data_IF_102877327547
#
_entry.id   IF_102877327547
#
_cell.length_a   1.000
_cell.length_b   1.000
_cell.length_c   1.000
_cell.angle_alpha   90.00
_cell.angle_beta   90.00
_cell.angle_gamma   90.00
#
_symmetry.space_group_name_H-M   'P 1'
#
loop_
_entity.id
_entity.type
_entity.pdbx_description
1 polymer ?
#
# COMPACT_ATOMS: atom_id res chain seq x y z
N UNK A 1 -5.32 -9.29 -22.69
CA UNK A 1 -5.35 -10.27 -21.46
C UNK A 1 -3.89 -10.45 -21.12
N UNK A 2 -4.20 -10.96 -19.89
CA UNK A 2 -3.33 -11.87 -18.98
C UNK A 2 -3.07 -13.33 -19.80
N UNK A 3 -4.52 -14.06 -20.19
CA UNK A 3 -4.07 -15.24 -20.72
C UNK A 3 -3.35 -14.77 -22.24
N UNK A 4 -3.57 -13.89 -23.26
CA UNK A 4 -2.86 -13.91 -24.09
C UNK A 4 -1.63 -13.71 -24.34
N UNK A 5 -0.96 -13.21 -22.78
CA UNK A 5 0.50 -12.47 -22.59
C UNK A 5 1.00 -14.27 -21.92
N UNK A 6 0.32 -15.23 -20.92
CA UNK A 6 0.60 -16.59 -20.98
C UNK A 6 1.06 -17.41 -21.76
N UNK A 7 0.21 -17.42 -22.65
CA UNK A 7 0.68 -17.93 -23.92
C UNK A 7 1.48 -17.84 -24.93
N UNK A 8 1.70 -16.33 -24.90
CA UNK A 8 2.89 -15.75 -26.22
C UNK A 8 4.48 -15.98 -25.11
N UNK A 9 4.09 -16.37 -23.81
CA UNK A 9 5.34 -16.28 -22.99
C UNK A 9 5.51 -17.53 -22.83
N UNK A 10 4.70 -18.64 -22.79
CA UNK A 10 4.91 -20.27 -23.05
C UNK A 10 5.47 -20.44 -24.17
N UNK A 11 5.11 -19.80 -25.25
CA UNK A 11 5.12 -19.97 -26.71
C UNK A 11 6.85 -19.99 -27.02
N UNK A 12 7.14 -18.89 -26.32
CA UNK A 12 8.70 -18.34 -26.45
C UNK A 12 9.63 -19.31 -25.80
N UNK A 13 8.96 -19.88 -24.99
CA UNK A 13 9.78 -21.27 -23.81
C UNK A 13 9.77 -23.00 -24.31
N UNK A 14 8.47 -22.78 -25.37
CA UNK A 14 8.38 -24.29 -25.43
C UNK A 14 10.12 -25.01 -26.26
N UNK A 15 10.17 -24.20 -26.65
CA UNK A 15 11.63 -24.66 -27.68
C UNK A 15 12.49 -24.81 -27.07
N UNK A 16 12.77 -24.11 -25.82
CA UNK A 16 13.54 -24.78 -24.51
C UNK A 16 13.80 -26.13 -23.64
N UNK A 17 12.34 -25.43 -23.76
CA UNK A 17 11.80 -26.92 -22.56
C UNK A 17 12.06 -27.84 -23.56
N UNK A 18 12.21 -28.61 -25.32
CA UNK A 18 12.04 -29.50 -25.94
C UNK A 18 10.47 -29.74 -26.00
N UNK A 19 9.38 -28.87 -25.60
CA UNK A 19 7.97 -29.21 -25.72
C UNK A 19 7.48 -28.64 -27.11
N UNK A 20 6.47 -29.24 -28.20
CA UNK A 20 6.03 -28.85 -28.89
C UNK A 20 4.98 -27.65 -28.83
N UNK A 21 3.97 -28.35 -27.97
CA UNK A 21 2.64 -26.76 -27.58
C UNK A 21 2.79 -27.14 -26.04
N UNK A 22 2.41 -25.96 -25.70
CA UNK A 22 1.53 -25.95 -23.96
C UNK A 22 -0.24 -26.72 -24.90
N UNK A 23 -0.61 -27.28 -23.35
CA UNK A 23 -2.15 -27.83 -23.59
C UNK A 23 -2.83 -25.90 -23.14
N UNK A 24 -4.18 -25.55 -23.99
CA UNK A 24 -5.25 -24.47 -23.67
C UNK A 24 -5.26 -24.63 -22.25
N UNK A 25 -5.84 -26.20 -21.21
CA UNK A 25 -6.11 -26.33 -19.93
C UNK A 25 -4.35 -25.40 -18.90
N UNK A 26 -3.51 -25.98 -19.16
CA UNK A 26 -2.15 -25.55 -18.74
C UNK A 26 -2.18 -23.71 -18.75
N UNK A 27 -2.30 -23.90 -20.32
CA UNK A 27 -2.09 -22.32 -20.42
C UNK A 27 -3.30 -21.02 -19.17
N UNK A 28 -4.69 -22.02 -19.16
CA UNK A 28 -5.61 -21.43 -18.19
C UNK A 28 -4.86 -21.63 -16.94
N UNK A 29 -4.54 -22.65 -16.34
CA UNK A 29 -3.92 -22.79 -14.73
C UNK A 29 -2.73 -21.67 -15.17
N UNK A 30 -1.93 -21.52 -15.50
CA UNK A 30 -1.12 -20.46 -15.22
C UNK A 30 -1.09 -19.36 -15.44
N UNK A 31 -2.50 -18.73 -16.37
CA UNK A 31 -3.35 -17.62 -16.87
C UNK A 31 -3.45 -17.17 -14.88
N UNK A 32 -4.50 -17.98 -14.46
CA UNK A 32 -5.22 -18.46 -12.88
C UNK A 32 -3.93 -17.71 -11.91
N UNK A 33 -2.28 -18.69 -11.90
CA UNK A 33 -1.84 -18.19 -10.92
C UNK A 33 -1.35 -16.69 -11.03
N UNK A 34 -1.14 -16.25 -12.31
CA UNK A 34 -0.27 -14.95 -12.66
C UNK A 34 -1.90 -13.95 -11.94
N UNK A 35 -3.29 -14.39 -12.23
CA UNK A 35 -4.11 -13.19 -12.47
C UNK A 35 -4.19 -12.84 -10.51
N UNK A 36 -4.22 -14.60 -10.02
CA UNK A 36 -4.28 -14.23 -8.39
C UNK A 36 -2.73 -13.40 -7.36
N UNK A 37 -1.37 -13.76 -8.28
CA UNK A 37 -0.52 -12.80 -7.76
C UNK A 37 -0.61 -11.37 -8.37
N UNK A 38 -0.77 -10.93 -9.28
CA UNK A 38 -1.53 -9.28 -9.57
C UNK A 38 -1.97 -9.17 -8.67
N UNK A 39 -3.33 -9.48 -8.20
CA UNK A 39 -4.29 -9.22 -7.52
C UNK A 39 -3.63 -9.23 -5.95
N UNK A 40 -2.29 -10.26 -5.44
CA UNK A 40 -2.20 -9.93 -4.15
C UNK A 40 -1.05 -8.63 -4.01
N UNK A 41 -0.58 -8.49 -5.27
CA UNK A 41 0.69 -7.26 -5.72
C UNK A 41 -0.22 -6.03 -5.23
N UNK A 42 -1.50 -5.80 -6.24
CA UNK A 42 -2.08 -4.61 -6.37
C UNK A 42 -2.88 -4.34 -4.82
N UNK A 43 -3.10 -5.74 -3.71
CA UNK A 43 -3.95 -5.28 -2.52
C UNK A 43 -2.79 -5.12 -1.50
N UNK A 44 -1.55 -5.73 -2.03
CA UNK A 44 -0.33 -4.96 -1.00
C UNK A 44 0.23 -3.51 -0.99
N UNK A 45 -0.08 -3.11 -2.69
CA UNK A 45 0.31 -1.46 -3.15
C UNK A 45 -1.07 -0.74 -1.91
N UNK A 46 -1.90 -1.09 -2.35
CA UNK A 46 -3.35 -0.69 -1.57
C UNK A 46 -3.11 -0.53 -0.14
N UNK A 47 -2.48 -1.28 0.42
CA UNK A 47 -2.07 -1.26 2.05
C UNK A 47 -1.09 -0.03 2.25
N UNK A 48 -1.54 0.86 2.83
CA UNK A 48 -0.63 1.65 3.67
C UNK A 48 -0.56 1.61 5.05
N UNK A 49 0.78 1.65 5.42
CA UNK A 49 1.09 1.93 7.07
C UNK A 49 1.07 2.88 7.36
N UNK A 50 -0.32 3.00 8.48
CA UNK A 50 -0.02 4.53 9.06
C UNK A 50 0.55 4.80 10.82
N UNK A 51 0.93 5.80 11.09
CA UNK A 51 1.09 5.76 12.59
C UNK A 51 0.33 7.05 12.76
N UNK A 52 -0.19 7.28 14.03
CA UNK A 52 -1.20 8.16 14.63
C UNK A 52 -0.44 8.73 15.80
N UNK A 53 -0.85 10.37 15.36
CA UNK A 53 -0.27 11.12 16.88
C UNK A 53 -0.79 11.89 16.87
N UNK A 54 -0.84 12.10 18.70
CA UNK A 54 -1.72 13.00 19.33
C UNK A 54 -0.87 13.25 20.31
N UNK A 55 -1.89 14.45 21.17
CA UNK A 55 -0.84 15.29 21.62
C UNK A 55 -0.37 14.66 22.89
N UNK A 56 -0.99 13.72 23.28
CA UNK A 56 -0.96 12.78 24.57
C UNK A 56 -1.39 11.49 24.59
N UNK A 57 -1.27 11.13 23.56
CA UNK A 57 -1.79 9.26 22.89
C UNK A 57 -2.85 8.71 23.12
N UNK A 58 -3.93 9.60 24.39
CA UNK A 58 -5.34 8.41 24.75
C UNK A 58 -6.36 9.04 24.14
N UNK A 59 -6.60 10.29 24.23
CA UNK A 59 -8.31 10.45 24.34
C UNK A 59 -8.66 10.57 23.15
N UNK A 60 -8.41 11.41 21.79
CA UNK A 60 -8.56 11.98 20.87
C UNK A 60 -8.17 10.96 19.77
N UNK A 61 -6.84 9.78 20.17
CA UNK A 61 -7.17 8.88 19.46
C UNK A 61 -7.32 8.10 19.01
N UNK A 62 -8.35 7.35 20.42
CA UNK A 62 -9.39 6.56 20.09
C UNK A 62 -10.49 6.41 18.91
N UNK A 63 -10.97 8.19 18.82
CA UNK A 63 -12.32 8.47 18.29
C UNK A 63 -11.94 8.49 16.36
N UNK A 64 -10.63 8.96 16.79
CA UNK A 64 -9.49 9.30 15.01
C UNK A 64 -9.38 7.68 14.85
N UNK A 65 -8.47 6.40 15.32
CA UNK A 65 -8.63 5.31 15.15
C UNK A 65 -9.64 4.54 14.48
N UNK A 66 -11.04 4.83 15.11
CA UNK A 66 -12.03 3.95 14.82
C UNK A 66 -13.07 4.58 13.69
N UNK A 67 -12.88 5.97 13.94
CA UNK A 67 -12.75 6.58 11.80
C UNK A 67 -11.71 6.27 11.09
N UNK A 68 -10.80 6.01 11.37
CA UNK A 68 -10.11 5.47 9.98
C UNK A 68 -10.57 4.20 9.95
N UNK A 69 -10.18 3.35 10.88
CA UNK A 69 -10.63 1.94 10.22
C UNK A 69 -12.09 1.80 9.59
N UNK A 70 -13.28 2.49 10.19
CA UNK A 70 -14.18 2.58 9.42
C UNK A 70 -14.43 2.98 7.99
N UNK A 71 -13.73 4.05 7.75
CA UNK A 71 -13.97 4.84 6.46
C UNK A 71 -12.55 4.72 5.95
N UNK A 72 -11.37 3.99 6.26
CA UNK A 72 -10.22 3.59 5.57
C UNK A 72 -9.70 1.85 5.89
N UNK A 73 -10.64 0.96 5.18
CA UNK A 73 -10.22 -0.07 5.93
C UNK A 73 -8.99 -0.92 4.99
N UNK A 74 -8.18 -0.49 4.52
CA UNK A 74 -7.30 -0.52 3.71
C UNK A 74 -6.07 -0.24 4.57
N UNK A 75 -6.10 1.12 5.46
CA UNK A 75 -4.95 1.05 6.43
C UNK A 75 -4.59 0.51 7.18
N UNK A 76 -3.44 0.51 7.09
CA UNK A 76 -3.01 -0.48 8.40
C UNK A 76 -2.67 0.31 9.77
N UNK A 77 -2.97 0.60 10.49
CA UNK A 77 -2.66 1.22 11.69
C UNK A 77 -1.57 0.82 12.93
N UNK A 78 -0.35 0.99 12.43
CA UNK A 78 0.69 0.47 13.30
C UNK A 78 1.12 0.41 14.75
N UNK A 79 0.32 2.02 15.02
CA UNK A 79 0.25 1.90 16.45
C UNK A 79 -0.61 3.71 16.65
N UNK A 80 -0.24 4.46 18.05
CA UNK A 80 -0.46 5.28 18.66
C UNK A 80 0.45 5.79 19.02
N UNK A 81 1.41 7.12 19.09
CA UNK A 81 2.15 7.89 19.62
C UNK A 81 2.10 9.15 19.49
N UNK A 82 2.50 9.54 20.90
CA UNK A 82 2.31 11.39 21.50
C UNK A 82 3.77 12.05 20.12
N UNK A 83 3.21 13.13 20.29
CA UNK A 83 4.31 14.38 19.51
C UNK A 83 5.52 14.30 19.99
N UNK A 84 5.63 13.88 21.09
CA UNK A 84 7.12 14.03 21.90
C UNK A 84 8.05 12.56 21.61
N UNK A 85 7.13 11.66 21.68
CA UNK A 85 7.79 10.01 21.68
C UNK A 85 8.11 10.30 20.13
N UNK A 86 7.88 10.62 18.93
CA UNK A 86 7.58 10.53 17.47
C UNK A 86 9.40 10.73 17.04
N UNK A 87 9.32 9.25 16.95
CA UNK A 87 10.78 9.58 16.06
C UNK A 87 10.89 9.34 14.54
N UNK A 88 11.59 9.65 13.75
CA UNK A 88 12.10 9.84 12.29
C UNK A 88 12.20 8.31 12.02
N UNK A 89 13.62 7.98 12.89
CA UNK A 89 14.43 6.62 12.38
C UNK A 89 13.19 5.46 13.05
N UNK A 90 12.45 5.88 13.81
CA UNK A 90 11.39 4.31 14.31
C UNK A 90 10.72 4.19 13.11
N UNK A 91 9.99 5.51 12.67
CA UNK A 91 9.12 5.34 12.03
C UNK A 91 9.29 4.72 10.63
N UNK A 92 10.55 5.13 9.98
CA UNK A 92 11.36 4.36 8.47
C UNK A 92 11.86 2.78 9.15
N UNK A 93 12.14 2.35 10.16
CA UNK A 93 12.38 1.09 10.81
C UNK A 93 10.86 0.27 11.20
N UNK A 94 9.70 0.87 11.30
CA UNK A 94 8.17 0.26 11.08
C UNK A 94 8.22 0.34 10.02
N UNK A 95 8.49 0.92 8.81
CA UNK A 95 7.77 0.69 7.66
C UNK A 95 6.52 1.98 7.88
N UNK A 96 6.37 2.76 8.31
CA UNK A 96 5.70 3.50 8.02
C UNK A 96 5.16 4.71 7.03
N UNK A 97 4.11 4.96 6.22
CA UNK A 97 4.49 5.23 4.84
C UNK A 97 3.37 6.43 4.88
N UNK A 98 2.95 6.86 6.13
CA UNK A 98 2.05 8.29 6.36
C UNK A 98 2.04 8.18 8.28
N UNK A 99 2.31 9.18 8.44
CA UNK A 99 1.51 9.99 9.73
C UNK A 99 0.41 10.86 9.88
N UNK A 100 -0.50 10.21 10.55
CA UNK A 100 -1.72 10.97 10.63
C UNK A 100 -2.07 11.56 12.17
N UNK A 101 -1.60 12.99 12.25
CA UNK A 101 -1.65 13.70 13.82
C UNK A 101 -2.89 14.58 13.77
N UNK A 102 -3.17 14.68 15.01
CA UNK A 102 -3.94 15.94 15.44
C UNK A 102 -3.62 17.28 16.05
N UNK A 103 -2.18 17.02 15.59
CA UNK A 103 -1.35 18.15 16.10
C UNK A 103 -0.66 18.55 14.64
N UNK A 104 -0.44 19.89 14.93
CA UNK A 104 0.66 19.95 13.36
C UNK A 104 1.86 19.75 14.56
N UNK A 105 3.06 19.17 13.13
CA UNK A 105 4.30 18.64 13.71
C UNK A 105 5.07 19.51 12.58
N UNK A 106 6.48 19.53 12.92
CA UNK A 106 7.38 20.16 12.35
C UNK A 106 8.55 18.73 11.95
N UNK A 107 7.80 17.25 11.53
CA UNK A 107 8.93 16.43 10.68
C UNK A 107 9.13 16.33 9.56
N UNK A 108 10.37 16.14 8.97
CA UNK A 108 10.81 15.58 7.80
C UNK A 108 10.11 14.42 7.28
N UNK A 109 9.43 13.94 7.57
CA UNK A 109 7.96 12.80 7.37
C UNK A 109 6.64 12.91 6.54
N UNK A 110 6.20 12.34 5.66
CA UNK A 110 5.28 12.23 5.40
C UNK A 110 3.98 12.29 6.25
N UNK A 111 3.90 13.19 6.88
CA UNK A 111 2.31 13.56 7.72
C UNK A 111 0.72 14.55 6.87
N UNK A 112 -0.48 14.40 7.76
CA UNK A 112 -1.22 15.12 7.50
C UNK A 112 -2.17 15.29 8.58
N UNK A 113 -2.21 16.40 8.81
CA UNK A 113 -2.89 17.18 9.92
C UNK A 113 -4.29 16.94 10.09
N UNK A 114 -4.95 16.52 10.90
CA UNK A 114 -6.13 16.21 11.00
C UNK A 114 -7.02 16.42 12.22
N UNK A 115 -8.73 16.67 12.23
CA UNK A 115 -9.31 17.13 13.41
C UNK A 115 -9.26 15.52 14.02
N UNK A 116 -9.77 15.38 15.41
CA UNK A 116 -10.06 14.00 16.00
C UNK A 116 -11.50 13.41 15.80
N UNK A 117 -12.37 14.39 15.12
CA UNK A 117 -13.15 13.81 14.60
C UNK A 117 -13.22 14.14 13.11
N UNK A 118 -13.27 13.56 11.52
CA UNK A 118 -12.39 13.56 10.26
C UNK A 118 -13.66 14.60 10.06
N UNK A 119 -13.43 15.76 9.73
CA UNK A 119 -14.44 16.40 8.78
C UNK A 119 -14.36 16.12 7.35
N UNK A 120 -15.28 16.47 6.69
CA UNK A 120 -14.99 16.36 5.02
C UNK A 120 -13.97 16.96 4.70
N UNK A 121 -13.14 17.64 4.88
CA UNK A 121 -11.83 18.56 4.18
C UNK A 121 -11.02 17.62 4.39
N UNK A 122 -10.78 16.84 5.53
CA UNK A 122 -9.40 16.08 6.48
C UNK A 122 -10.25 15.36 5.38
N UNK A 123 -11.54 14.17 4.87
CA UNK A 123 -11.36 13.21 4.22
C UNK A 123 -11.09 13.74 2.93
N UNK A 124 -11.13 14.60 1.79
CA UNK A 124 -10.70 15.28 0.81
C UNK A 124 -9.10 14.81 0.96
N UNK A 125 -8.53 15.23 2.09
CA UNK A 125 -7.31 15.39 2.09
C UNK A 125 -6.44 14.29 2.44
N UNK A 126 -6.83 13.61 2.90
CA UNK A 126 -6.48 12.16 2.95
C UNK A 126 -6.64 10.99 1.79
N UNK A 127 -7.66 11.20 1.34
CA UNK A 127 -8.06 10.73 0.00
C UNK A 127 -7.04 10.95 -1.11
N UNK A 128 -6.47 12.01 -1.19
CA UNK A 128 -5.80 12.87 -2.06
C UNK A 128 -4.04 12.24 -1.50
N UNK A 129 -4.07 12.47 -0.49
CA UNK A 129 -2.57 11.69 -0.09
C UNK A 129 -2.66 10.39 -0.12
N UNK A 130 -2.76 9.82 0.49
CA UNK A 130 -3.36 8.22 0.27
C UNK A 130 -2.92 8.13 -1.00
N UNK A 131 -3.54 8.55 -2.33
CA UNK A 131 -3.87 8.15 -3.84
C UNK A 131 -2.40 8.11 -3.79
N UNK A 132 -1.48 9.63 -3.81
CA UNK A 132 -0.16 9.69 -3.83
C UNK A 132 0.57 9.00 -3.69
N UNK A 133 0.54 8.45 -2.27
CA UNK A 133 2.14 7.37 -1.98
C UNK A 133 1.25 6.08 -2.51
N UNK A 134 0.51 5.59 -2.95
CA UNK A 134 0.03 4.37 -3.72
C UNK A 134 0.63 4.31 -4.79
N UNK A 135 0.43 5.57 -5.78
CA UNK A 135 0.82 5.98 -6.81
C UNK A 135 2.64 5.57 -6.56
N UNK A 136 3.40 6.01 -5.70
CA UNK A 136 4.44 6.41 -5.24
C UNK A 136 4.98 4.91 -5.24
N UNK A 137 4.65 3.96 -4.40
CA UNK A 137 4.90 2.58 -4.19
C UNK A 137 4.31 2.01 -5.24
N UNK A 138 3.52 2.13 -6.05
CA UNK A 138 3.18 1.34 -7.46
C UNK A 138 4.51 1.57 -8.42
N UNK A 139 5.05 2.63 -8.38
CA UNK A 139 6.40 3.25 -9.61
C UNK A 139 7.62 2.39 -8.94
N UNK A 140 7.70 2.67 -7.38
CA UNK A 140 8.87 1.72 -6.88
C UNK A 140 8.92 0.43 -7.23
N UNK A 141 7.58 -0.26 -7.02
CA UNK A 141 8.09 -1.74 -7.76
C UNK A 141 7.95 -2.15 -8.80
N UNK A 142 7.00 -1.05 -10.12
CA UNK A 142 8.02 -1.21 -11.45
C UNK A 142 9.11 -1.19 -11.45
N UNK A 143 10.12 -0.34 -10.93
CA UNK A 143 11.01 -0.03 -11.54
C UNK A 143 11.57 -1.41 -11.07
N UNK A 144 11.61 -1.63 -10.04
CA UNK A 144 12.27 -2.86 -9.22
C UNK A 144 11.99 -4.13 -10.27
N UNK A 145 10.56 -4.58 -10.39
CA UNK A 145 10.79 -5.63 -11.69
C UNK A 145 11.73 -5.10 -13.05
N UNK A 146 11.91 -4.10 -13.05
CA UNK A 146 12.19 -3.97 -14.24
C UNK A 146 13.81 -3.88 -14.32
N UNK A 147 14.78 -3.65 -13.04
CA UNK A 147 16.13 -3.84 -12.62
C UNK A 147 16.47 -5.23 -12.36
N UNK A 148 15.22 -5.96 -12.15
CA UNK A 148 15.53 -7.40 -11.50
C UNK A 148 15.22 -8.23 -13.60
N UNK A 149 14.70 -7.84 -14.20
CA UNK A 149 14.70 -8.30 -15.44
C UNK A 149 15.55 -7.72 -16.37
#
# INVERSE_FOLDING_TARGET
>A
SVYKACEEGLSLLCPILGIKKVPASEIGFITLYFTMAMERIEKEIKKLSVMIVCPTGIGSSRLLTESLKKEYPDLDIRGITSAFELDNIRLQEEGVDLVISTVKLEIAYPYIHVNPILTRQDKILLDSRIKVIQEQKRQAQEKEIKEVA
#
